data_IF_698013504326
#
_entry.id   IF_698013504326
#
_cell.length_a   1.000
_cell.length_b   1.000
_cell.length_c   1.000
_cell.angle_alpha   90.00
_cell.angle_beta   90.00
_cell.angle_gamma   90.00
#
_symmetry.space_group_name_H-M   'P 1'
#
loop_
_entity.id
_entity.type
_entity.pdbx_description
1 polymer ?
#
# COMPACT_ATOMS: atom_id res chain seq x y z
N UNK A 1 -4.67 15.59 -18.07
CA UNK A 1 -4.84 13.87 -17.97
C UNK A 1 -3.40 13.66 -16.54
N UNK A 2 -3.64 13.54 -15.67
CA UNK A 2 -2.54 12.89 -14.41
C UNK A 2 -1.65 11.46 -14.90
N UNK A 3 -0.41 12.00 -15.64
CA UNK A 3 1.04 10.75 -15.78
C UNK A 3 0.44 9.90 -15.05
N UNK A 4 0.11 8.37 -15.66
CA UNK A 4 0.41 7.13 -14.64
C UNK A 4 1.79 6.92 -14.86
N UNK A 5 1.76 6.23 -13.43
CA UNK A 5 3.35 6.18 -13.00
C UNK A 5 3.79 4.74 -13.32
N UNK A 6 4.97 4.25 -13.78
CA UNK A 6 5.08 2.93 -14.11
C UNK A 6 4.64 1.86 -13.08
N UNK A 7 4.84 1.99 -11.54
CA UNK A 7 3.96 1.41 -10.21
C UNK A 7 2.46 1.33 -10.84
N UNK A 8 2.36 2.08 -11.39
CA UNK A 8 0.33 2.51 -10.93
C UNK A 8 0.18 1.11 -12.65
N UNK A 9 1.01 1.39 -13.89
CA UNK A 9 0.71 0.38 -15.10
C UNK A 9 1.11 -1.01 -14.34
N UNK A 10 2.24 -1.85 -13.65
CA UNK A 10 2.25 -2.49 -12.84
C UNK A 10 1.23 -3.21 -12.51
N UNK A 11 0.56 -2.31 -11.26
CA UNK A 11 -0.39 -3.24 -10.34
C UNK A 11 -1.84 -3.25 -11.61
N UNK A 12 -1.73 -1.93 -12.47
CA UNK A 12 -2.98 -2.38 -13.62
C UNK A 12 -3.03 -3.75 -14.45
N UNK A 13 -1.62 -4.38 -14.54
CA UNK A 13 -1.57 -5.41 -14.95
C UNK A 13 -1.73 -6.94 -14.07
N UNK A 14 -1.09 -6.12 -12.57
CA UNK A 14 -1.42 -7.45 -11.90
C UNK A 14 -3.27 -7.70 -10.91
N UNK A 15 -4.13 -6.15 -11.43
CA UNK A 15 -5.15 -6.47 -11.60
C UNK A 15 -6.15 -6.85 -12.55
N UNK A 16 -5.28 -7.14 -13.79
CA UNK A 16 -5.92 -7.70 -15.24
C UNK A 16 -5.94 -8.81 -14.72
N UNK A 17 -4.79 -9.47 -14.55
CA UNK A 17 -3.95 -10.62 -14.17
C UNK A 17 -4.99 -11.44 -13.41
N UNK A 18 -5.70 -10.70 -12.20
CA UNK A 18 -6.24 -11.15 -11.26
C UNK A 18 -7.58 -11.29 -11.81
N UNK A 19 -8.13 -11.21 -12.58
CA UNK A 19 -9.75 -10.52 -13.03
C UNK A 19 -9.75 -11.86 -14.20
N UNK A 20 -8.25 -12.27 -15.39
CA UNK A 20 -8.37 -13.14 -16.40
C UNK A 20 -8.24 -14.38 -15.57
N UNK A 21 -7.47 -14.79 -14.17
CA UNK A 21 -7.59 -15.58 -13.81
C UNK A 21 -9.00 -16.41 -13.21
N UNK A 22 -9.68 -15.24 -12.63
CA UNK A 22 -11.23 -15.74 -12.01
C UNK A 22 -11.79 -16.03 -12.87
N UNK A 23 -11.69 -15.23 -13.97
CA UNK A 23 -12.50 -15.97 -15.49
C UNK A 23 -12.41 -17.42 -15.88
N UNK A 24 -11.05 -17.76 -16.07
CA UNK A 24 -10.22 -18.81 -16.05
C UNK A 24 -10.98 -19.76 -15.38
N UNK A 25 -10.83 -19.74 -14.04
CA UNK A 25 -11.24 -20.70 -12.81
C UNK A 25 -12.62 -20.66 -12.79
N UNK A 26 -13.40 -19.86 -13.00
CA UNK A 26 -14.96 -20.14 -13.51
C UNK A 26 -15.37 -20.91 -14.47
N UNK A 27 -14.56 -20.79 -15.94
CA UNK A 27 -15.28 -21.38 -17.13
C UNK A 27 -14.64 -23.05 -17.12
N UNK A 28 -13.26 -23.01 -16.13
CA UNK A 28 -13.00 -23.98 -16.24
C UNK A 28 -13.28 -25.44 -15.43
N UNK A 29 -13.79 -24.65 -14.26
CA UNK A 29 -14.55 -25.04 -13.00
C UNK A 29 -13.46 -25.72 -12.63
N UNK A 30 -12.22 -25.07 -11.88
CA UNK A 30 -11.19 -25.50 -10.93
C UNK A 30 -11.49 -24.82 -9.88
N UNK A 31 -12.25 -26.10 -8.65
CA UNK A 31 -12.44 -25.77 -7.64
C UNK A 31 -11.24 -25.88 -6.33
N UNK A 32 -10.27 -26.94 -6.71
CA UNK A 32 -9.19 -27.40 -5.82
C UNK A 32 -7.98 -27.26 -6.51
N UNK A 33 -7.41 -26.26 -7.46
CA UNK A 33 -5.77 -25.97 -7.39
C UNK A 33 -5.40 -25.24 -6.69
N UNK A 34 -4.21 -25.12 -5.79
CA UNK A 34 -3.43 -24.30 -5.39
C UNK A 34 -3.12 -23.59 -6.45
N UNK A 35 -3.10 -22.11 -6.03
CA UNK A 35 -3.20 -20.88 -7.15
C UNK A 35 -1.84 -20.19 -6.75
N UNK A 36 -1.10 -19.72 -6.81
CA UNK A 36 -0.39 -19.14 -6.66
C UNK A 36 -0.05 -17.34 -7.99
N UNK A 37 0.61 -15.80 -7.33
CA UNK A 37 0.67 -14.81 -8.30
C UNK A 37 1.96 -14.46 -8.26
N UNK A 38 2.71 -14.35 -9.12
CA UNK A 38 3.97 -13.66 -9.04
C UNK A 38 3.99 -12.27 -10.09
N UNK A 39 5.01 -11.53 -9.25
CA UNK A 39 5.15 -10.36 -10.12
C UNK A 39 6.54 -10.06 -10.02
N UNK A 40 7.18 -9.28 -10.57
CA UNK A 40 9.07 -8.56 -10.42
C UNK A 40 8.90 -7.22 -9.58
N UNK A 41 7.12 -6.92 -9.47
CA UNK A 41 7.63 -5.75 -9.01
C UNK A 41 7.22 -5.48 -7.59
N UNK A 42 7.85 -5.20 -6.87
CA UNK A 42 8.63 -5.09 -5.23
C UNK A 42 7.39 -4.02 -4.70
N UNK A 43 6.89 -2.98 -5.59
CA UNK A 43 6.02 -1.69 -4.88
C UNK A 43 5.07 -2.07 -4.93
N UNK A 44 4.09 -3.09 -5.85
CA UNK A 44 2.93 -3.90 -6.56
C UNK A 44 2.81 -4.59 -5.17
N UNK A 45 3.55 -5.57 -5.00
CA UNK A 45 3.81 -6.69 -4.01
C UNK A 45 3.59 -5.95 -3.00
N UNK A 46 4.61 -5.12 -2.75
CA UNK A 46 4.57 -4.49 -1.10
C UNK A 46 3.37 -3.59 -1.18
N UNK A 47 2.22 -3.11 -1.72
CA UNK A 47 0.89 -2.71 -2.49
C UNK A 47 0.01 -3.79 -1.79
N UNK A 48 -0.22 -5.07 -2.22
CA UNK A 48 -0.66 -6.08 -2.05
C UNK A 48 -0.74 -6.93 -0.75
N UNK A 49 0.46 -6.79 -0.20
CA UNK A 49 0.75 -7.47 1.13
C UNK A 49 0.22 -6.68 2.22
N UNK A 50 0.87 -5.04 2.20
CA UNK A 50 0.64 -4.32 3.38
C UNK A 50 -0.92 -4.06 3.58
N UNK A 51 -1.15 -3.19 4.76
CA UNK A 51 -2.78 -2.96 5.13
C UNK A 51 -2.47 -1.54 5.22
N UNK A 52 -1.93 -1.17 4.60
CA UNK A 52 -2.01 0.51 4.98
C UNK A 52 -2.91 0.98 3.81
N UNK A 53 -3.33 2.39 4.35
CA UNK A 53 -4.45 3.66 3.98
C UNK A 53 -3.50 3.77 2.63
N UNK A 54 -3.49 3.35 1.41
CA UNK A 54 -3.48 3.90 0.02
C UNK A 54 -4.18 4.84 -0.35
N UNK A 55 -3.78 5.52 -1.60
CA UNK A 55 -4.19 6.40 -2.71
C UNK A 55 -5.81 5.51 -3.39
N UNK A 56 -6.48 6.68 -3.73
CA UNK A 56 -7.84 5.99 -4.05
C UNK A 56 -7.29 4.58 -5.40
N UNK A 57 -6.79 5.52 -6.25
CA UNK A 57 -6.23 4.57 -7.29
C UNK A 57 -5.52 3.28 -7.09
N UNK A 58 -4.86 2.86 -5.50
CA UNK A 58 -3.99 2.23 -5.57
C UNK A 58 -5.35 1.11 -4.66
N UNK A 59 -5.62 1.98 -3.78
CA UNK A 59 -6.81 1.22 -2.42
C UNK A 59 -7.73 0.45 -3.44
N UNK A 60 -8.27 0.94 -4.74
CA UNK A 60 -9.61 0.40 -5.56
C UNK A 60 -8.67 -1.09 -6.04
N UNK A 61 -7.86 -0.90 -6.86
CA UNK A 61 -6.94 -1.85 -7.15
C UNK A 61 -6.77 -3.16 -6.36
N UNK A 62 -5.88 -2.35 -5.02
CA UNK A 62 -5.52 -3.82 -4.09
C UNK A 62 -6.94 -4.30 -3.86
N UNK A 63 -7.84 -3.61 -3.48
CA UNK A 63 -9.58 -4.19 -2.61
C UNK A 63 -9.75 -5.22 -3.84
N UNK A 64 -9.74 -4.81 -5.25
CA UNK A 64 -10.40 -6.17 -6.22
C UNK A 64 -9.37 -7.43 -6.30
N UNK A 65 -7.89 -6.71 -6.70
CA UNK A 65 -6.85 -8.34 -6.35
C UNK A 65 -7.71 -8.76 -5.29
N UNK A 66 -7.53 -8.17 -3.85
CA UNK A 66 -7.64 -8.88 -2.82
C UNK A 66 -9.15 -9.77 -2.77
N UNK A 67 -10.41 -9.47 -3.42
CA UNK A 67 -11.61 -10.22 -3.74
C UNK A 67 -11.57 -11.21 -5.02
N UNK A 68 -10.23 -11.44 -5.63
CA UNK A 68 -10.37 -12.10 -6.49
C UNK A 68 -9.74 -12.70 -6.13
N UNK A 69 -8.25 -13.25 -5.29
CA UNK A 69 -7.04 -13.93 -4.85
C UNK A 69 -6.73 -13.37 -3.33
N UNK A 70 -6.08 -14.52 -2.93
CA UNK A 70 -5.75 -14.54 -1.61
C UNK A 70 -4.16 -13.57 -1.20
N UNK A 71 -4.72 -12.54 -0.36
CA UNK A 71 -3.16 -11.49 -0.72
C UNK A 71 -1.48 -12.40 -0.03
N UNK A 72 -1.67 -13.59 0.63
CA UNK A 72 -0.49 -14.19 0.77
C UNK A 72 -0.41 -15.40 -0.01
N UNK A 73 -1.09 -15.34 -1.26
CA UNK A 73 -0.81 -16.30 -2.09
C UNK A 73 0.15 -15.37 -3.81
N UNK A 74 0.78 -14.28 -2.76
CA UNK A 74 1.28 -13.51 -4.26
C UNK A 74 2.78 -13.30 -3.68
N UNK A 75 3.81 -13.47 -4.51
CA UNK A 75 4.70 -13.57 -4.66
C UNK A 75 5.68 -12.66 -5.39
N UNK A 76 6.89 -12.59 -4.94
CA UNK A 76 8.22 -11.85 -5.52
C UNK A 76 8.73 -13.09 -6.62
N UNK A 77 8.98 -12.20 -7.99
CA UNK A 77 9.72 -13.11 -8.95
C UNK A 77 10.72 -11.74 -9.32
N UNK A 78 12.20 -12.45 -9.66
CA UNK A 78 13.57 -11.70 -10.12
C UNK A 78 12.73 -11.44 -11.60
N UNK A 79 12.93 -10.08 -11.92
CA UNK A 79 12.70 -9.45 -13.28
C UNK A 79 13.85 -10.63 -14.66
N UNK A 80 14.29 -11.17 -14.21
CA UNK A 80 15.03 -11.91 -15.05
C UNK A 80 14.57 -13.33 -15.31
N UNK A 81 13.56 -13.73 -14.24
CA UNK A 81 13.14 -15.46 -14.24
C UNK A 81 11.61 -14.81 -14.27
N UNK A 82 11.32 -13.61 -14.76
CA UNK A 82 9.93 -13.69 -15.10
C UNK A 82 9.30 -13.80 -16.09
N UNK A 83 8.46 -14.89 -16.98
CA UNK A 83 8.21 -14.66 -17.88
C UNK A 83 7.56 -13.58 -18.82
N UNK A 84 6.60 -13.41 -18.10
CA UNK A 84 5.67 -12.17 -18.71
C UNK A 84 6.09 -11.04 -19.58
N UNK A 85 7.34 -10.78 -19.16
CA UNK A 85 8.34 -9.68 -19.55
C UNK A 85 8.58 -9.84 -20.89
N UNK A 86 8.94 -11.06 -21.19
CA UNK A 86 9.01 -11.22 -23.10
C UNK A 86 7.63 -10.56 -23.66
N UNK A 87 6.52 -10.69 -23.69
CA UNK A 87 5.59 -10.32 -23.76
C UNK A 87 4.93 -8.97 -23.38
N UNK A 88 5.28 -8.54 -22.40
CA UNK A 88 4.83 -6.90 -22.28
C UNK A 88 5.93 -5.99 -22.69
N UNK A 89 6.98 -6.71 -23.21
CA UNK A 89 7.76 -5.49 -23.87
C UNK A 89 8.24 -5.47 -25.53
N UNK A 90 6.20 -6.61 -25.84
CA UNK A 90 5.99 -7.04 -27.45
C UNK A 90 7.25 -7.56 -28.03
N UNK A 91 6.77 -8.45 -28.63
CA UNK A 91 7.55 -9.68 -29.31
C UNK A 91 6.87 -10.33 -30.30
N UNK A 92 7.61 -10.76 -31.00
CA UNK A 92 6.79 -11.85 -32.30
C UNK A 92 6.92 -13.13 -31.57
N UNK A 93 5.86 -13.92 -32.83
CA UNK A 93 5.42 -15.20 -32.12
C UNK A 93 7.06 -16.10 -31.76
N UNK A 94 8.08 -15.76 -33.06
CA UNK A 94 9.41 -17.05 -32.69
C UNK A 94 9.68 -16.67 -31.54
N UNK A 95 9.96 -15.48 -30.61
CA UNK A 95 10.42 -15.23 -29.54
C UNK A 95 9.65 -16.09 -28.05
N UNK A 96 8.50 -16.40 -28.59
CA UNK A 96 7.49 -17.08 -27.43
C UNK A 96 8.05 -18.70 -27.45
N UNK A 97 8.32 -18.47 -28.81
CA UNK A 97 8.88 -20.18 -28.87
C UNK A 97 10.10 -20.45 -27.53
N UNK A 98 9.72 -20.04 -26.38
CA UNK A 98 11.08 -20.21 -25.65
C UNK A 98 10.28 -21.24 -24.54
N UNK A 99 11.34 -22.22 -23.32
CA UNK A 99 11.10 -23.01 -22.58
C UNK A 99 10.51 -21.71 -21.28
N UNK A 100 11.32 -21.04 -21.36
CA UNK A 100 10.95 -19.79 -20.37
C UNK A 100 9.40 -19.46 -20.25
N UNK A 101 8.78 -19.01 -21.23
CA UNK A 101 7.84 -18.75 -21.43
C UNK A 101 6.36 -20.29 -21.43
N UNK A 102 6.81 -21.27 -21.72
CA UNK A 102 5.50 -22.25 -21.75
C UNK A 102 5.66 -22.81 -20.41
N UNK A 103 6.89 -22.87 -19.94
CA UNK A 103 7.11 -23.95 -18.72
C UNK A 103 7.10 -23.27 -17.45
N UNK A 104 7.62 -21.74 -17.36
CA UNK A 104 8.34 -20.69 -16.40
C UNK A 104 9.70 -21.04 -15.58
N UNK A 105 10.35 -20.84 -14.84
CA UNK A 105 11.39 -21.31 -14.30
C UNK A 105 11.45 -22.20 -13.59
N UNK A 106 12.48 -23.32 -13.86
CA UNK A 106 12.58 -24.70 -13.83
C UNK A 106 11.95 -25.12 -11.76
N UNK A 107 12.63 -24.04 -11.07
CA UNK A 107 12.16 -24.11 -9.65
C UNK A 107 10.06 -24.18 -9.32
N UNK A 108 9.87 -23.83 -10.13
CA UNK A 108 8.42 -23.30 -9.94
C UNK A 108 7.89 -24.93 -9.97
N UNK A 109 8.50 -25.83 -10.36
CA UNK A 109 7.72 -27.41 -10.96
C UNK A 109 7.91 -27.75 -9.20
N UNK A 110 8.96 -27.71 -8.56
CA UNK A 110 9.47 -27.89 -7.20
C UNK A 110 8.67 -27.57 -5.92
N UNK A 111 8.73 -28.15 -4.70
CA UNK A 111 7.63 -28.09 -3.55
C UNK A 111 7.95 -26.42 -3.54
N UNK A 112 6.73 -26.12 -2.54
CA UNK A 112 6.71 -24.67 -2.15
C UNK A 112 7.85 -24.35 -0.91
N UNK A 113 8.63 -24.99 -0.65
CA UNK A 113 9.56 -24.79 0.32
C UNK A 113 10.90 -24.42 -0.13
N UNK A 114 11.23 -24.82 -1.74
CA UNK A 114 12.19 -24.96 -2.68
C UNK A 114 12.49 -23.57 -3.22
N UNK A 115 11.12 -23.08 -3.10
CA UNK A 115 11.33 -21.94 -3.94
C UNK A 115 11.87 -20.82 -3.78
N UNK A 116 12.74 -19.92 -4.52
CA UNK A 116 13.41 -18.75 -3.97
C UNK A 116 12.89 -17.90 -2.76
N UNK A 117 13.29 -18.07 -1.82
CA UNK A 117 13.20 -16.81 -0.86
C UNK A 117 13.52 -15.67 -1.16
N UNK A 118 12.66 -15.30 -1.59
CA UNK A 118 13.24 -13.40 -2.58
C UNK A 118 13.05 -13.00 -1.71
N UNK A 119 14.56 -11.64 -1.39
CA UNK A 119 14.69 -10.54 -0.04
C UNK A 119 14.40 -9.95 -1.46
N UNK A 120 13.37 -9.40 -1.57
CA UNK A 120 12.63 -8.02 -1.89
C UNK A 120 13.23 -7.27 -1.73
N UNK A 121 14.21 -6.14 -2.52
CA UNK A 121 14.08 -4.93 -1.93
C UNK A 121 12.95 -3.83 -2.75
N UNK A 122 12.27 -3.48 -1.11
CA UNK A 122 11.80 -2.65 -1.11
C UNK A 122 11.97 -1.24 -1.32
N UNK A 123 11.50 0.00 -2.23
CA UNK A 123 12.20 1.12 -2.39
C UNK A 123 10.60 1.50 -1.51
N UNK A 124 11.10 1.74 -0.49
CA UNK A 124 10.37 2.68 0.68
C UNK A 124 9.62 3.75 0.03
N UNK A 125 10.54 4.65 -0.58
CA UNK A 125 10.24 5.86 -1.10
C UNK A 125 9.07 6.08 -2.30
N UNK A 126 9.22 4.71 -3.09
CA UNK A 126 8.13 5.00 -4.57
C UNK A 126 6.63 4.23 -3.53
N UNK A 127 7.29 3.32 -2.69
CA UNK A 127 5.45 2.82 -1.63
C UNK A 127 5.48 3.67 -1.24
N UNK A 128 5.91 5.52 -0.35
CA UNK A 128 5.15 5.95 0.57
C UNK A 128 4.79 7.07 -0.31
N UNK A 129 5.22 7.37 -1.87
CA UNK A 129 4.61 8.11 -2.61
C UNK A 129 2.55 8.19 -2.95
N UNK A 130 2.46 6.69 -2.57
CA UNK A 130 1.22 6.37 -2.89
C UNK A 130 0.54 6.53 -1.33
N UNK A 131 1.33 6.74 -0.30
CA UNK A 131 1.06 6.17 1.07
C UNK A 131 -0.28 7.83 1.04
N UNK A 132 -1.51 7.58 1.62
CA UNK A 132 -2.52 8.78 1.89
C UNK A 132 -2.11 9.21 2.60
N UNK A 133 -1.60 10.75 3.10
CA UNK A 133 -0.88 11.44 4.01
C UNK A 133 -2.48 11.08 4.82
N UNK A 134 -2.10 11.71 6.30
CA UNK A 134 -3.24 11.75 7.14
C UNK A 134 -3.13 13.00 6.62
N UNK A 135 -4.41 13.98 6.32
CA UNK A 135 -5.01 15.38 6.69
C UNK A 135 -4.68 16.01 8.28
N UNK A 136 -3.93 15.87 8.57
CA UNK A 136 -3.51 16.73 10.00
C UNK A 136 -3.85 17.66 9.23
N UNK A 137 -5.34 18.07 9.59
CA UNK A 137 -5.63 19.43 9.52
C UNK A 137 -5.39 19.60 10.63
N UNK A 138 -3.84 21.08 10.46
CA UNK A 138 -3.42 21.81 11.31
C UNK A 138 -4.56 23.43 10.90
N UNK A 139 -5.46 22.86 11.87
CA UNK A 139 -6.28 24.12 12.28
C UNK A 139 -5.15 25.07 13.05
N UNK A 140 -4.87 26.56 12.23
CA UNK A 140 -3.70 26.76 12.76
C UNK A 140 -4.78 27.61 13.24
N UNK A 141 -5.19 27.49 14.81
CA UNK A 141 -5.40 27.62 15.85
C UNK A 141 -4.35 28.50 16.44
N UNK A 142 -3.96 29.10 16.52
CA UNK A 142 -3.01 29.52 17.74
C UNK A 142 -3.74 29.48 18.86
N UNK A 143 -3.63 28.32 19.81
CA UNK A 143 -4.19 28.68 20.99
C UNK A 143 -3.75 29.12 21.70
N UNK A 144 -4.56 30.64 21.39
CA UNK A 144 -4.15 31.70 22.69
C UNK A 144 -4.42 31.71 24.10
N UNK A 145 -3.21 31.67 24.76
CA UNK A 145 -2.76 31.20 26.25
C UNK A 145 -4.05 31.99 26.78
N UNK A 146 -4.49 30.88 28.10
CA UNK A 146 -5.30 31.85 28.73
C UNK A 146 -4.57 33.46 29.69
N UNK A 147 -3.88 32.95 29.58
CA UNK A 147 -3.01 34.27 30.01
C UNK A 147 -2.94 35.43 29.23
N UNK A 148 -3.18 35.47 28.25
CA UNK A 148 -3.42 36.34 26.72
C UNK A 148 -4.70 36.62 26.54
N UNK A 149 -5.89 35.80 27.02
CA UNK A 149 -7.21 36.06 26.93
C UNK A 149 -7.59 36.62 28.02
N UNK A 150 -6.90 36.41 29.47
CA UNK A 150 -7.18 37.09 30.50
C UNK A 150 -6.84 38.44 30.63
N UNK A 151 -5.38 38.37 30.12
CA UNK A 151 -4.57 40.07 30.19
C UNK A 151 -5.71 41.44 28.99
N UNK A 152 -6.57 40.68 27.97
CA UNK A 152 -7.43 41.37 27.00
C UNK A 152 -8.88 41.86 28.21
N UNK A 153 -9.16 40.61 28.91
CA UNK A 153 -10.20 41.01 29.30
C UNK A 153 -10.31 41.78 30.40
N UNK A 154 -8.77 41.79 31.54
CA UNK A 154 -8.66 42.32 32.63
C UNK A 154 -7.55 43.48 32.64
N UNK A 155 -7.94 44.38 32.59
CA UNK A 155 -7.64 46.07 32.39
C UNK A 155 -6.80 45.97 33.67
N UNK A 156 -6.92 45.23 35.40
CA UNK A 156 -6.31 45.39 36.06
C UNK A 156 -5.46 44.20 36.67
N UNK A 157 -4.04 44.42 36.47
CA UNK A 157 -3.30 43.36 36.50
C UNK A 157 -3.35 42.46 37.89
N UNK A 158 -3.15 42.88 39.52
CA UNK A 158 -3.42 42.27 40.37
C UNK A 158 -5.18 41.71 40.22
N UNK A 159 -5.96 41.78 39.31
CA UNK A 159 -7.03 40.94 38.95
C UNK A 159 -6.84 39.71 38.26
N UNK A 160 -6.08 39.93 37.57
CA UNK A 160 -5.69 39.13 36.54
C UNK A 160 -5.07 38.42 37.39
N UNK A 161 -3.81 38.75 37.99
CA UNK A 161 -2.98 37.39 39.19
C UNK A 161 -3.96 36.60 40.03
N UNK A 162 -5.04 36.95 40.77
CA UNK A 162 -5.63 36.01 41.89
C UNK A 162 -6.60 35.64 40.52
N UNK A 163 -7.12 35.46 39.50
CA UNK A 163 -7.74 34.58 38.45
C UNK A 163 -6.51 33.69 38.19
N UNK A 164 -5.38 33.71 37.87
CA UNK A 164 -4.24 33.20 37.34
C UNK A 164 -3.87 32.07 38.45
N UNK A 165 -3.56 32.39 39.57
CA UNK A 165 -3.53 31.64 40.88
C UNK A 165 -5.00 30.84 41.65
N UNK A 166 -6.07 31.53 41.03
CA UNK A 166 -7.40 30.41 41.39
C UNK A 166 -7.09 29.49 40.62
N UNK A 167 -7.10 29.42 38.77
CA UNK A 167 -7.01 28.46 38.25
C UNK A 167 -5.64 27.52 38.49
N UNK A 168 -4.71 27.77 38.79
CA UNK A 168 -3.61 27.36 39.08
C UNK A 168 -3.94 25.96 39.78
N UNK A 169 -4.53 26.45 41.26
CA UNK A 169 -4.77 26.07 42.36
C UNK A 169 -6.06 24.91 42.04
N UNK A 170 -6.83 24.90 41.46
CA UNK A 170 -8.13 24.56 41.08
C UNK A 170 -7.68 23.09 40.73
N UNK A 171 -6.49 23.30 39.36
CA UNK A 171 -6.39 22.28 38.55
C UNK A 171 -5.39 21.31 39.17
N UNK A 172 -5.01 21.82 40.45
CA UNK A 172 -4.15 21.00 41.74
C UNK A 172 -4.19 19.66 42.35
N UNK A 173 -6.05 19.70 42.80
CA UNK A 173 -6.73 19.49 43.37
C UNK A 173 -6.49 17.47 42.41
N UNK A 174 -6.19 16.73 43.36
CA UNK A 174 -7.32 15.25 43.22
C UNK A 174 -8.56 15.09 43.02
N UNK A 175 -9.06 14.88 41.55
CA UNK A 175 -10.57 14.93 41.61
C UNK A 175 -10.92 13.09 42.07
N UNK A 176 -11.56 13.66 43.50
CA UNK A 176 -12.20 12.81 44.26
C UNK A 176 -12.94 11.64 43.23
#
# INVERSE_FOLDING_TARGET
MKTITIPRLELMAATIGARLFSSVKQVLKISNIKTYFWTDSSTVLTWIIRREQWSVFVANRISEIRKLTTSEDWFHISTDQNPADILSRGCGPKQLQTRKWWQGPDWLKNSKEQWPKSAVNINEKEVEIEKRKSVISANNTEVESISSQLARRISRFSKMIRVMAWYCVSNQRPKT
#
